data_IF_512341180345
#
_entry.id   IF_512341180345
#
_cell.length_a   1.000
_cell.length_b   1.000
_cell.length_c   1.000
_cell.angle_alpha   90.00
_cell.angle_beta   90.00
_cell.angle_gamma   90.00
#
_symmetry.space_group_name_H-M   'P 1'
#
loop_
_entity.id
_entity.type
_entity.pdbx_description
1 polymer ?
#
# COMPACT_ATOMS: atom_id res chain seq x y z
N UNK A 1 42.88 35.76 -14.60
CA UNK A 1 41.66 34.88 -14.60
C UNK A 1 40.87 34.46 -15.46
N UNK A 2 41.10 33.55 -16.20
CA UNK A 2 40.65 33.08 -17.14
C UNK A 2 39.76 31.96 -16.48
N UNK A 3 38.57 32.00 -16.71
CA UNK A 3 37.09 30.66 -16.29
C UNK A 3 36.79 29.84 -17.84
N UNK A 4 37.24 29.37 -18.53
CA UNK A 4 37.05 28.74 -19.36
C UNK A 4 35.58 27.98 -19.41
N UNK A 5 34.35 28.46 -19.81
CA UNK A 5 33.18 27.82 -20.06
C UNK A 5 32.97 27.50 -21.61
N UNK A 6 33.02 25.95 -21.60
CA UNK A 6 33.09 25.29 -22.51
C UNK A 6 32.12 24.28 -22.41
N UNK A 7 30.83 24.23 -22.60
CA UNK A 7 30.00 22.89 -22.88
C UNK A 7 28.73 23.30 -24.03
N UNK A 8 29.03 22.51 -25.07
CA UNK A 8 28.14 22.42 -26.46
C UNK A 8 27.60 21.37 -26.06
N UNK A 9 26.28 21.51 -26.04
CA UNK A 9 25.33 20.00 -26.50
C UNK A 9 24.47 20.55 -27.87
N UNK A 10 24.71 20.60 -28.84
CA UNK A 10 23.64 19.76 -29.56
C UNK A 10 22.99 18.92 -29.55
N UNK A 11 21.99 18.02 -29.88
CA UNK A 11 21.06 17.29 -30.06
C UNK A 11 20.02 16.96 -30.22
N UNK A 12 19.40 17.36 -31.80
CA UNK A 12 17.89 17.22 -32.48
C UNK A 12 17.49 15.55 -32.20
N UNK A 13 16.06 15.34 -33.11
CA UNK A 13 15.76 14.01 -33.38
C UNK A 13 14.52 13.54 -32.81
N UNK A 14 13.61 13.19 -33.03
CA UNK A 14 13.19 13.48 -34.27
C UNK A 14 11.27 12.16 -33.73
N UNK A 15 10.01 12.78 -34.55
CA UNK A 15 9.10 11.59 -34.97
C UNK A 15 9.37 10.12 -34.63
N UNK A 16 8.34 10.11 -34.03
CA UNK A 16 7.03 9.26 -35.22
C UNK A 16 5.60 8.88 -34.20
N UNK A 17 4.97 8.41 -35.25
CA UNK A 17 3.25 8.30 -35.20
C UNK A 17 3.45 6.52 -34.52
N UNK A 18 2.36 6.83 -34.03
CA UNK A 18 1.44 5.38 -34.25
C UNK A 18 0.12 5.57 -33.52
N UNK A 19 -0.55 5.23 -34.60
CA UNK A 19 -2.15 4.67 -34.26
C UNK A 19 -2.69 3.56 -33.77
N UNK A 20 -3.51 2.77 -33.27
CA UNK A 20 -4.57 1.76 -33.10
C UNK A 20 -5.79 2.02 -31.99
N UNK A 21 -6.82 1.65 -32.83
CA UNK A 21 -7.66 0.87 -32.74
C UNK A 21 -8.10 0.71 -31.64
N UNK A 22 -9.71 0.65 -30.85
CA UNK A 22 -10.96 -0.34 -31.84
C UNK A 22 -11.47 -1.08 -30.74
N UNK A 23 -12.33 -1.34 -30.60
CA UNK A 23 -13.42 -2.54 -30.06
C UNK A 23 -12.78 -2.70 -28.44
N UNK A 24 -13.90 -2.75 -28.00
CA UNK A 24 -15.37 -3.71 -28.13
C UNK A 24 -15.98 -3.83 -26.82
N UNK A 25 -17.19 -3.66 -26.53
CA UNK A 25 -17.95 -3.84 -25.56
C UNK A 25 -18.07 -5.49 -25.12
N UNK A 26 -17.94 -4.85 -23.48
CA UNK A 26 -18.05 -6.15 -22.89
C UNK A 26 -20.18 -6.57 -22.33
N UNK A 27 -20.30 -7.04 -23.12
CA UNK A 27 -21.84 -7.75 -23.00
C UNK A 27 -22.03 -8.31 -21.11
N UNK A 28 -23.48 -7.80 -21.22
CA UNK A 28 -23.90 -8.40 -19.34
C UNK A 28 -23.92 -9.84 -19.17
N UNK A 29 -23.34 -10.24 -18.40
CA UNK A 29 -23.95 -11.50 -18.21
C UNK A 29 -24.02 -11.50 -16.77
N UNK A 30 -26.08 -11.35 -16.28
CA UNK A 30 -26.74 -11.07 -14.88
C UNK A 30 -26.86 -12.61 -14.22
N UNK A 31 -26.29 -13.13 -13.25
CA UNK A 31 -26.33 -14.48 -12.54
C UNK A 31 -27.32 -14.21 -11.69
N UNK A 32 -28.32 -15.41 -11.57
CA UNK A 32 -29.26 -15.45 -10.76
C UNK A 32 -29.59 -15.58 -9.00
N UNK A 33 -30.50 -14.81 -8.13
CA UNK A 33 -29.76 -14.71 -6.60
C UNK A 33 -31.37 -16.12 -6.44
N UNK A 34 -30.27 -17.14 -6.03
CA UNK A 34 -30.53 -18.30 -4.88
C UNK A 34 -31.34 -17.11 -3.77
N UNK A 35 -32.80 -17.65 -3.43
CA UNK A 35 -33.51 -16.98 -2.17
C UNK A 35 -33.05 -18.68 -1.58
N UNK A 36 -32.96 -18.48 -0.18
CA UNK A 36 -32.99 -19.32 1.01
C UNK A 36 -34.36 -19.05 1.78
N UNK A 37 -35.13 -20.12 2.02
CA UNK A 37 -36.26 -19.63 2.52
C UNK A 37 -36.19 -19.44 4.45
N UNK A 38 -37.03 -18.36 5.03
CA UNK A 38 -37.14 -17.93 6.55
C UNK A 38 -37.30 -18.97 7.45
N UNK A 39 -36.43 -19.19 8.27
CA UNK A 39 -36.82 -19.85 9.88
C UNK A 39 -37.38 -18.65 10.39
N UNK A 40 -38.32 -18.78 10.81
CA UNK A 40 -39.32 -17.62 12.00
C UNK A 40 -39.18 -18.44 13.42
N UNK A 41 -38.25 -17.90 14.33
CA UNK A 41 -38.91 -17.78 15.82
C UNK A 41 -38.78 -16.66 16.69
N UNK A 42 -39.95 -16.70 17.18
CA UNK A 42 -40.52 -15.21 18.16
C UNK A 42 -39.86 -15.50 19.39
N UNK A 43 -39.08 -15.26 19.70
CA UNK A 43 -39.04 -15.09 21.42
C UNK A 43 -38.65 -13.68 21.93
N UNK A 44 -39.96 -13.10 22.51
CA UNK A 44 -39.82 -11.60 23.11
C UNK A 44 -38.78 -11.79 24.23
N UNK A 45 -38.12 -11.16 24.50
CA UNK A 45 -37.20 -10.72 25.68
C UNK A 45 -36.78 -9.14 25.14
N UNK A 46 -37.32 -7.82 25.98
CA UNK A 46 -36.78 -6.94 26.44
C UNK A 46 -35.68 -7.28 27.56
N UNK A 47 -34.66 -6.32 26.96
CA UNK A 47 -33.01 -6.29 28.02
C UNK A 47 -32.21 -5.32 27.14
N UNK A 48 -31.46 -4.60 27.85
CA UNK A 48 -30.85 -3.03 26.96
C UNK A 48 -30.03 -3.52 26.41
N UNK A 49 -29.68 -3.06 25.85
CA UNK A 49 -28.67 -3.04 24.77
C UNK A 49 -27.27 -2.33 25.56
N UNK A 50 -26.44 -3.05 26.25
CA UNK A 50 -25.36 -2.42 26.82
C UNK A 50 -24.05 -2.80 25.88
N UNK A 51 -23.68 -1.94 24.45
CA UNK A 51 -22.68 -2.04 24.18
C UNK A 51 -21.65 -1.87 24.88
N UNK A 52 -21.69 -3.55 24.90
CA UNK A 52 -19.77 -4.01 26.10
C UNK A 52 -18.78 -3.52 24.56
N UNK A 53 -18.10 -2.74 24.77
CA UNK A 53 -17.17 -1.77 24.09
C UNK A 53 -15.48 -2.57 25.30
N UNK A 54 -15.74 -3.79 24.82
CA UNK A 54 -14.44 -5.03 25.21
C UNK A 54 -13.07 -4.45 24.36
N UNK A 55 -12.28 -3.21 25.38
CA UNK A 55 -11.14 -2.91 25.21
C UNK A 55 -10.22 -4.44 25.26
N UNK A 56 -9.64 -4.65 24.17
CA UNK A 56 -8.67 -5.82 24.04
C UNK A 56 -7.59 -5.65 25.17
N UNK A 57 -7.93 -7.07 26.13
CA UNK A 57 -6.68 -7.23 27.32
C UNK A 57 -5.31 -6.46 26.88
N UNK A 58 -4.83 -6.00 27.24
CA UNK A 58 -3.35 -5.39 27.12
C UNK A 58 -2.39 -5.97 26.75
N UNK A 59 -1.78 -6.59 25.71
CA UNK A 59 -0.64 -7.81 25.41
C UNK A 59 -1.19 -8.42 24.24
N UNK A 60 -3.09 -8.14 23.38
CA UNK A 60 -2.75 -8.21 21.77
C UNK A 60 -1.89 -7.99 21.09
N UNK A 61 -0.93 -8.63 20.58
CA UNK A 61 -0.38 -7.56 19.69
C UNK A 61 -1.00 -8.04 18.15
N UNK A 62 -1.57 -6.94 17.52
CA UNK A 62 -2.37 -6.63 16.18
C UNK A 62 -2.01 -6.26 15.55
N UNK A 63 -1.54 -6.95 14.24
CA UNK A 63 -1.36 -5.97 13.11
C UNK A 63 -2.55 -4.91 12.40
N UNK A 64 -2.05 -4.08 12.59
CA UNK A 64 -3.00 -3.38 11.35
C UNK A 64 -3.76 -3.86 10.71
N UNK A 65 -4.84 -3.64 10.37
CA UNK A 65 -5.28 -3.69 9.24
C UNK A 65 -4.88 -2.93 7.90
N UNK A 66 -4.80 -3.77 6.60
CA UNK A 66 -4.14 -2.94 5.62
C UNK A 66 -5.10 -3.82 4.47
N UNK A 67 -4.70 -2.92 3.27
CA UNK A 67 -5.35 -3.24 1.69
C UNK A 67 -4.08 -3.35 0.82
N UNK A 68 -3.93 -4.57 -0.01
CA UNK A 68 -3.02 -4.35 -0.84
C UNK A 68 -3.53 -3.12 -2.35
N UNK A 69 -3.17 -2.49 -2.23
CA UNK A 69 -3.71 -1.27 -3.61
C UNK A 69 -2.75 -1.34 -4.60
N UNK A 70 -1.72 -1.77 -4.75
CA UNK A 70 -1.30 -1.82 -5.86
C UNK A 70 -0.25 -3.57 -5.86
N UNK A 71 0.04 -4.18 -7.11
CA UNK A 71 0.85 -5.34 -7.48
C UNK A 71 1.14 -5.08 -8.78
N UNK A 72 2.81 -5.29 -8.71
CA UNK A 72 3.28 -5.15 -9.98
C UNK A 72 3.86 -6.53 -10.07
N UNK A 73 4.20 -7.46 -11.36
CA UNK A 73 4.75 -8.41 -11.55
C UNK A 73 6.07 -8.06 -11.96
N UNK A 74 7.22 -8.63 -11.18
CA UNK A 74 8.55 -7.95 -11.82
C UNK A 74 9.57 -9.47 -11.93
N UNK A 75 10.99 -9.38 -12.43
CA UNK A 75 11.44 -10.72 -12.77
C UNK A 75 12.18 -10.84 -11.21
N UNK A 76 11.86 -10.07 -10.43
CA UNK A 76 13.03 -10.08 -9.17
C UNK A 76 12.03 -10.43 -7.63
N UNK A 77 10.82 -10.05 -7.95
CA UNK A 77 10.16 -10.55 -7.12
C UNK A 77 8.99 -9.28 -7.23
N UNK A 78 7.42 -9.27 -6.91
CA UNK A 78 6.35 -8.41 -7.64
C UNK A 78 6.66 -6.61 -6.32
N UNK A 79 6.35 -6.05 -7.19
CA UNK A 79 6.17 -4.70 -6.41
C UNK A 79 4.95 -4.46 -5.62
N UNK A 80 4.83 -4.54 -4.47
CA UNK A 80 3.13 -4.08 -3.62
C UNK A 80 3.33 -3.12 -2.72
N UNK A 81 2.46 -2.41 -3.19
CA UNK A 81 1.73 -1.20 -2.76
C UNK A 81 1.03 -1.66 -1.52
N UNK A 82 1.11 -0.99 -0.34
CA UNK A 82 0.80 -1.57 1.28
C UNK A 82 -0.02 -0.47 1.31
N UNK A 83 -1.60 -0.05 1.60
CA UNK A 83 -2.16 0.84 2.11
C UNK A 83 -2.75 0.45 3.55
N UNK A 84 -2.32 0.62 5.03
CA UNK A 84 -2.75 0.83 6.22
C UNK A 84 -4.43 1.21 6.42
N UNK A 85 -5.11 0.79 7.27
CA UNK A 85 -6.08 1.41 7.45
C UNK A 85 -6.01 2.48 8.83
N UNK A 86 -5.98 3.54 8.54
CA UNK A 86 -5.99 4.37 9.79
C UNK A 86 -6.73 4.50 11.14
N UNK A 87 -7.93 3.25 10.75
CA UNK A 87 -8.99 3.28 11.67
C UNK A 87 -8.41 2.06 12.92
N UNK A 88 -7.54 1.42 11.96
CA UNK A 88 -7.23 -0.01 13.00
C UNK A 88 -6.05 0.04 13.82
N UNK A 89 -5.69 1.26 13.80
CA UNK A 89 -4.15 1.70 14.99
C UNK A 89 -4.38 2.63 15.55
N UNK A 90 -4.40 2.97 16.80
CA UNK A 90 -4.41 5.00 17.52
C UNK A 90 -2.92 5.29 17.36
N UNK A 91 -1.51 4.21 16.74
CA UNK A 91 -0.25 4.35 16.73
C UNK A 91 0.42 3.99 16.46
N UNK A 92 1.35 3.87 15.30
CA UNK A 92 2.45 3.14 14.88
C UNK A 92 3.77 3.29 15.81
N UNK A 93 4.44 1.97 15.99
CA UNK A 93 5.55 1.62 16.15
C UNK A 93 6.55 1.63 14.71
N UNK A 94 7.96 1.15 15.55
CA UNK A 94 8.58 0.06 13.97
C UNK A 94 8.34 -0.91 13.90
N UNK A 95 8.25 -2.12 15.29
CA UNK A 95 7.48 -3.07 15.28
C UNK A 95 6.63 -3.25 14.53
N UNK A 96 5.57 -2.86 14.71
CA UNK A 96 3.74 -2.77 14.05
C UNK A 96 4.49 -2.52 12.36
N UNK A 97 5.00 -1.86 11.91
CA UNK A 97 5.81 -1.90 10.58
C UNK A 97 5.92 -3.23 10.29
N UNK A 98 7.26 -3.33 10.69
CA UNK A 98 7.82 -4.90 10.65
C UNK A 98 6.96 -5.84 10.73
N UNK A 99 5.95 -6.54 11.21
CA UNK A 99 5.02 -7.34 11.37
C UNK A 99 4.06 -7.12 10.46
N UNK A 100 3.73 -5.70 9.80
CA UNK A 100 3.11 -5.79 7.89
C UNK A 100 3.97 -6.14 7.38
N UNK A 101 5.07 -5.53 7.14
CA UNK A 101 5.73 -6.55 5.94
C UNK A 101 5.97 -7.92 6.28
N UNK A 102 6.33 -8.05 7.33
CA UNK A 102 6.58 -9.59 7.37
C UNK A 102 5.27 -10.61 6.99
N UNK A 103 3.91 -10.07 7.54
CA UNK A 103 2.48 -11.07 7.10
C UNK A 103 2.08 -10.34 5.58
N UNK A 104 2.74 -9.77 5.53
CA UNK A 104 2.54 -9.32 3.52
C UNK A 104 3.52 -10.31 2.47
N UNK A 105 5.34 -10.43 3.28
CA UNK A 105 5.50 -11.32 2.23
C UNK A 105 5.28 -12.87 2.76
N UNK A 106 5.04 -13.22 3.69
CA UNK A 106 4.54 -14.79 3.73
C UNK A 106 3.29 -14.75 3.40
N UNK A 107 2.68 -13.95 3.04
CA UNK A 107 1.06 -14.19 2.51
C UNK A 107 1.36 -13.97 1.17
N UNK A 108 1.81 -12.99 0.52
CA UNK A 108 1.81 -13.08 -0.62
C UNK A 108 2.72 -13.51 -2.00
N UNK A 109 3.99 -14.29 -1.26
CA UNK A 109 5.17 -14.13 -2.16
C UNK A 109 5.41 -14.51 -3.56
N UNK A 110 5.73 -13.97 -4.67
CA UNK A 110 6.86 -13.60 -4.22
C UNK A 110 7.09 -11.88 -3.88
N UNK A 111 7.52 -11.42 -2.74
CA UNK A 111 7.72 -9.91 -3.11
C UNK A 111 8.86 -9.66 -3.11
N UNK A 112 9.42 -8.66 -3.98
CA UNK A 112 10.66 -8.39 -4.23
C UNK A 112 10.64 -6.49 -3.77
N UNK A 113 9.79 -5.86 -4.17
CA UNK A 113 9.52 -4.69 -3.70
C UNK A 113 8.23 -4.29 -2.87
N UNK A 114 8.60 -3.70 -1.11
CA UNK A 114 7.04 -2.89 -0.86
C UNK A 114 6.78 -1.96 -0.44
N UNK A 115 6.08 -1.13 -0.74
CA UNK A 115 5.74 0.47 0.23
C UNK A 115 4.31 0.25 1.01
N UNK A 116 4.80 0.67 2.40
CA UNK A 116 3.93 1.00 3.37
C UNK A 116 3.27 2.70 3.41
N UNK A 117 2.00 2.87 2.91
CA UNK A 117 1.66 4.46 3.50
C UNK A 117 -0.02 3.97 3.82
N UNK A 118 -0.32 4.98 4.67
CA UNK A 118 -1.98 4.93 4.90
C UNK A 118 -3.02 5.87 4.79
N UNK A 119 -2.29 6.55 3.55
CA UNK A 119 -3.23 7.29 2.55
C UNK A 119 -2.90 7.29 1.33
N UNK A 120 -4.87 7.37 0.42
CA UNK A 120 -5.05 7.08 -1.10
C UNK A 120 -4.04 8.11 -1.86
N UNK A 121 -3.67 9.33 -1.46
CA UNK A 121 -2.91 10.04 -2.12
C UNK A 121 -1.66 9.59 -2.26
N UNK A 122 -1.38 9.39 -1.00
CA UNK A 122 0.03 8.50 -0.59
C UNK A 122 0.54 7.23 -1.92
N UNK A 123 -0.65 6.19 -1.39
CA UNK A 123 -0.08 5.04 -2.68
C UNK A 123 -0.48 5.36 -3.80
N UNK A 124 -1.56 6.50 -4.92
CA UNK A 124 -1.28 6.70 -5.74
C UNK A 124 0.02 7.57 -6.61
N UNK A 125 0.83 8.12 -5.37
CA UNK A 125 2.20 9.10 -5.86
C UNK A 125 3.27 7.93 -5.67
N UNK A 126 3.48 7.21 -4.99
CA UNK A 126 4.53 5.80 -4.13
C UNK A 126 5.36 5.70 -5.14
N UNK A 127 4.64 5.34 -6.50
CA UNK A 127 5.83 4.76 -7.43
C UNK A 127 5.98 5.84 -8.26
N UNK A 128 5.68 6.95 -8.64
CA UNK A 128 6.04 7.96 -9.54
C UNK A 128 7.43 8.44 -9.29
N UNK A 129 8.05 8.47 -10.46
CA UNK A 129 9.77 8.59 -10.52
C UNK A 129 9.69 10.48 -10.48
N UNK A 130 8.25 11.03 -10.71
CA UNK A 130 9.03 12.63 -10.31
C UNK A 130 7.56 12.85 -9.75
N UNK A 131 7.06 12.98 -8.58
CA UNK A 131 6.12 13.40 -8.00
C UNK A 131 6.43 14.92 -7.89
N UNK A 132 4.91 15.70 -8.18
CA UNK A 132 4.99 17.16 -7.82
C UNK A 132 4.88 17.71 -6.12
N UNK A 133 4.71 18.61 -6.21
CA UNK A 133 5.04 19.40 -5.06
C UNK A 133 4.11 18.59 -3.65
N UNK A 134 2.90 18.47 -4.35
CA UNK A 134 1.86 18.42 -3.39
C UNK A 134 1.92 17.01 -3.15
N UNK A 135 2.01 16.14 -4.52
CA UNK A 135 2.14 14.79 -4.25
C UNK A 135 3.54 14.34 -3.32
N UNK A 136 4.46 15.00 -3.06
CA UNK A 136 5.83 14.84 -2.45
C UNK A 136 5.65 15.40 -0.68
N UNK A 137 4.54 16.20 -0.78
CA UNK A 137 4.56 16.35 0.59
C UNK A 137 3.40 15.42 0.81
N UNK A 138 2.09 14.77 0.25
CA UNK A 138 1.61 13.75 0.78
C UNK A 138 2.53 12.22 1.50
N UNK A 139 3.22 12.33 0.47
CA UNK A 139 4.18 10.88 0.39
C UNK A 139 5.20 11.38 2.09
N UNK A 140 5.44 12.83 2.19
CA UNK A 140 6.39 13.28 3.07
C UNK A 140 5.47 12.31 4.54
N UNK A 141 4.40 13.04 4.94
CA UNK A 141 3.61 12.48 5.60
C UNK A 141 2.96 11.24 5.93
N UNK A 142 3.05 10.62 4.81
CA UNK A 142 2.08 9.32 4.53
C UNK A 142 3.06 7.85 4.28
N UNK A 143 4.05 8.09 3.98
CA UNK A 143 4.97 7.02 3.61
C UNK A 143 6.10 6.64 4.10
N UNK A 144 5.98 5.48 5.05
CA UNK A 144 6.34 4.92 6.55
C UNK A 144 7.89 3.83 6.25
N UNK A 145 7.31 2.97 5.03
CA UNK A 145 8.55 1.91 4.71
C UNK A 145 8.57 1.61 3.46
N UNK A 146 9.93 1.17 2.93
CA UNK A 146 10.24 0.63 1.98
C UNK A 146 11.05 -0.68 2.31
N UNK A 147 10.40 -2.06 1.38
CA UNK A 147 11.30 -3.74 1.03
C UNK A 147 11.82 -3.45 0.24
N UNK A 148 13.10 -3.61 0.50
CA UNK A 148 14.20 -3.26 -1.08
C UNK A 148 14.75 -5.37 -1.16
N UNK A 149 14.65 -5.72 -1.76
CA UNK A 149 15.68 -7.07 -2.52
C UNK A 149 15.17 -8.57 -1.36
N UNK A 150 13.91 -7.98 -1.52
CA UNK A 150 12.87 -9.06 -0.56
C UNK A 150 12.76 -8.97 0.90
N UNK A 151 13.93 -8.38 1.90
CA UNK A 151 14.36 -8.41 2.94
C UNK A 151 14.79 -7.18 3.42
N UNK A 152 15.17 -6.10 3.12
CA UNK A 152 16.02 -5.18 3.53
C UNK A 152 14.52 -3.99 4.21
N UNK A 153 14.29 -3.72 5.45
CA UNK A 153 12.98 -3.02 5.40
C UNK A 153 14.34 -2.17 5.66
N UNK A 154 13.59 -0.72 5.22
CA UNK A 154 14.08 0.80 5.20
C UNK A 154 12.95 1.80 5.74
N UNK A 155 13.08 2.08 6.94
CA UNK A 155 11.94 3.00 7.35
C UNK A 155 12.49 4.68 6.87
N UNK A 156 10.66 4.89 6.23
CA UNK A 156 11.56 6.63 5.89
C UNK A 156 10.58 7.21 6.44
N UNK A 157 10.61 8.82 6.22
CA UNK A 157 9.98 9.82 6.72
C UNK A 157 9.91 9.80 8.26
N UNK A 158 8.62 10.09 8.77
CA UNK A 158 8.35 9.71 10.34
C UNK A 158 9.06 8.35 11.02
N UNK A 159 9.44 7.44 10.36
CA UNK A 159 9.98 6.02 11.04
C UNK A 159 11.63 6.27 10.84
N UNK A 160 12.06 7.61 10.11
CA UNK A 160 13.27 7.59 9.54
C UNK A 160 14.34 7.22 10.52
N UNK A 161 14.85 7.91 11.71
CA UNK A 161 15.26 7.52 12.99
C UNK A 161 15.32 5.67 13.02
N UNK A 162 13.83 5.31 12.79
CA UNK A 162 14.45 3.78 13.33
C UNK A 162 15.16 3.07 12.29
N UNK A 163 15.73 3.68 11.34
CA UNK A 163 16.67 2.99 10.30
C UNK A 163 16.57 2.03 9.39
N UNK A 164 17.03 0.73 9.54
CA UNK A 164 16.98 -0.57 8.58
C UNK A 164 16.73 -2.21 9.51
N UNK A 165 15.88 -2.36 8.71
CA UNK A 165 16.22 -4.03 9.56
C UNK A 165 15.66 -4.83 8.57
N UNK A 166 16.62 -6.22 8.56
CA UNK A 166 16.84 -7.25 7.89
C UNK A 166 15.93 -8.51 8.37
N UNK A 167 15.15 -8.95 7.73
CA UNK A 167 14.49 -9.72 7.33
C UNK A 167 14.68 -11.22 7.72
N UNK A 168 14.57 -11.97 9.14
CA UNK A 168 15.10 -13.65 9.19
C UNK A 168 16.77 -13.29 9.71
N UNK A 169 17.51 -11.94 9.42
CA UNK A 169 18.29 -11.87 10.57
C UNK A 169 18.88 -12.39 11.63
#
# INVERSE_FOLDING_TARGET
MQRTTMVSLLLTVVLAVAACSGDDEPATTSVPSTTLPSLQTSSTTTEGSTTTSTTPPAGVFTVPDYSIVERIDSDDGDIVVVQLDPASYDSLDSEDLINVVADVVDRFPPVGELHIVDSTAAAESVLLSNPSAAEAAELADHYFVRLEDGARIVFVNAFADAGQVILGS
#
